data_IF_868385682350
#
_entry.id   IF_868385682350
#
_cell.length_a   1.000
_cell.length_b   1.000
_cell.length_c   1.000
_cell.angle_alpha   90.00
_cell.angle_beta   90.00
_cell.angle_gamma   90.00
#
_symmetry.space_group_name_H-M   'P 1'
#
loop_
_entity.id
_entity.type
_entity.pdbx_description
1 polymer ?
#
# COMPACT_ATOMS: atom_id res chain seq x y z
N UNK A 1 7.82 -10.75 -14.86
CA UNK A 1 6.61 -10.40 -13.99
C UNK A 1 5.85 -11.00 -13.97
N UNK A 2 5.28 -11.32 -13.22
CA UNK A 2 3.82 -11.88 -12.76
C UNK A 2 2.26 -10.76 -13.13
N UNK A 3 1.59 -11.48 -13.37
CA UNK A 3 0.06 -10.51 -13.82
C UNK A 3 0.20 -9.38 -12.08
N UNK A 4 0.38 -9.61 -11.15
CA UNK A 4 0.49 -8.54 -9.78
C UNK A 4 1.60 -7.69 -9.47
N UNK A 5 2.42 -8.00 -10.49
CA UNK A 5 3.57 -6.83 -10.70
C UNK A 5 3.09 -5.63 -11.56
N UNK A 6 2.68 -6.44 -12.33
CA UNK A 6 1.91 -5.66 -13.75
C UNK A 6 1.07 -4.38 -13.58
N UNK A 7 -0.15 -5.19 -12.53
CA UNK A 7 -1.30 -4.75 -11.99
C UNK A 7 -0.54 -2.89 -10.84
N UNK A 8 0.20 -3.98 -10.13
CA UNK A 8 0.98 -2.69 -9.12
C UNK A 8 1.74 -1.68 -9.54
N UNK A 9 2.93 -2.10 -10.78
CA UNK A 9 3.21 -1.06 -11.53
C UNK A 9 2.12 0.28 -12.35
N UNK A 10 0.93 -0.64 -12.94
CA UNK A 10 -0.04 0.04 -13.46
C UNK A 10 -0.27 0.91 -12.45
N UNK A 11 -0.86 0.93 -11.09
CA UNK A 11 -1.47 1.62 -9.92
C UNK A 11 -0.59 2.74 -9.40
N UNK A 12 1.21 1.61 -9.48
CA UNK A 12 1.67 3.05 -9.19
C UNK A 12 1.91 4.05 -9.93
N UNK A 13 2.31 3.70 -11.40
CA UNK A 13 1.90 4.83 -12.56
C UNK A 13 1.03 6.00 -12.24
N UNK A 14 -0.38 5.49 -11.93
CA UNK A 14 -1.61 6.32 -12.22
C UNK A 14 -1.59 6.60 -11.13
N UNK A 15 -1.25 6.49 -9.47
CA UNK A 15 -1.19 6.98 -8.21
C UNK A 15 -0.21 8.10 -7.83
N UNK A 16 1.23 7.69 -8.71
CA UNK A 16 2.09 8.54 -8.53
C UNK A 16 2.15 9.83 -8.23
N UNK A 17 1.44 10.75 -9.07
CA UNK A 17 1.59 12.45 -9.01
C UNK A 17 0.55 12.49 -7.94
N UNK A 18 -0.72 11.56 -7.60
CA UNK A 18 -1.52 12.11 -6.40
C UNK A 18 -1.08 11.76 -5.47
N UNK A 19 -0.60 10.93 -5.15
CA UNK A 19 0.30 10.77 -3.74
C UNK A 19 1.41 11.27 -2.98
N UNK A 20 2.09 11.75 -4.75
CA UNK A 20 3.18 12.85 -4.01
C UNK A 20 3.10 13.93 -3.95
N UNK A 21 1.02 14.57 -3.55
CA UNK A 21 0.80 15.44 -3.28
C UNK A 21 -0.14 15.53 -2.39
N UNK A 22 0.09 14.15 -1.79
CA UNK A 22 -0.89 14.26 -0.14
C UNK A 22 0.27 14.46 1.30
N UNK A 23 -1.01 15.13 2.16
CA UNK A 23 -0.43 15.30 3.61
C UNK A 23 -0.66 14.31 3.85
N UNK A 24 0.31 14.20 5.58
CA UNK A 24 0.43 13.20 6.01
C UNK A 24 -1.32 12.64 6.82
N UNK A 25 -2.11 13.71 6.83
CA UNK A 25 -3.52 13.17 7.27
C UNK A 25 -4.11 12.59 6.31
N UNK A 26 -3.51 12.39 4.69
CA UNK A 26 -4.40 12.22 3.73
C UNK A 26 -3.78 10.71 3.76
N UNK A 27 -2.22 10.39 4.20
CA UNK A 27 -2.16 9.13 4.29
C UNK A 27 -2.57 8.63 5.17
N UNK A 28 -2.54 9.40 6.43
CA UNK A 28 -3.40 8.61 7.80
C UNK A 28 -4.24 8.11 7.57
N UNK A 29 -4.92 8.95 6.95
CA UNK A 29 -6.59 8.36 6.15
C UNK A 29 -6.79 7.19 5.80
N UNK A 30 -5.86 7.40 4.62
CA UNK A 30 -5.63 5.87 3.76
C UNK A 30 -5.20 4.87 4.39
N UNK A 31 -3.96 5.38 5.31
CA UNK A 31 -3.52 3.78 5.63
C UNK A 31 -4.57 3.16 7.11
N UNK A 32 -5.43 4.17 7.67
CA UNK A 32 -6.21 4.19 8.48
C UNK A 32 -7.90 2.92 7.50
N UNK A 33 -8.23 3.51 6.99
CA UNK A 33 -9.30 3.14 6.12
C UNK A 33 -8.75 1.56 5.16
N UNK A 34 -7.24 1.33 4.56
CA UNK A 34 -6.69 0.42 4.78
C UNK A 34 -6.84 -0.88 5.54
N UNK A 35 -6.77 -0.66 7.15
CA UNK A 35 -5.93 -1.25 7.99
C UNK A 35 -7.14 -1.58 8.98
N UNK A 36 -8.61 -0.77 8.88
CA UNK A 36 -9.81 -1.48 9.23
C UNK A 36 -10.77 -1.95 8.10
N UNK A 37 -10.71 -2.10 6.59
CA UNK A 37 -10.91 -2.87 5.70
C UNK A 37 -10.10 -4.20 5.64
N UNK A 38 -8.94 -3.85 6.10
CA UNK A 38 -8.02 -5.52 6.05
C UNK A 38 -8.48 -6.06 7.80
N UNK A 39 -8.88 -5.47 8.47
CA UNK A 39 -9.52 -6.00 9.54
C UNK A 39 -10.82 -6.53 9.93
N UNK A 40 -11.51 -6.19 9.05
CA UNK A 40 -12.97 -6.39 8.85
C UNK A 40 -13.30 -8.15 8.63
N UNK A 41 -14.26 -8.07 9.81
CA UNK A 41 -14.70 -9.73 9.63
C UNK A 41 -15.68 -9.91 8.06
N UNK A 42 -16.36 -8.97 7.73
CA UNK A 42 -17.26 -9.08 6.73
C UNK A 42 -16.93 -8.71 4.81
N UNK A 43 -16.13 -7.22 5.19
CA UNK A 43 -15.46 -6.79 4.52
C UNK A 43 -14.01 -7.92 3.70
N UNK A 44 -13.82 -8.27 2.54
CA UNK A 44 -12.95 -8.36 1.77
C UNK A 44 -12.78 -7.57 0.60
N UNK A 45 -11.48 -7.06 0.76
CA UNK A 45 -10.72 -6.25 -0.35
C UNK A 45 -10.79 -7.02 -1.35
N UNK A 46 -11.73 -5.96 -3.15
CA UNK A 46 -10.91 -7.18 -4.43
C UNK A 46 -9.47 -6.97 -4.58
N UNK A 47 -8.93 -7.79 -5.28
CA UNK A 47 -7.39 -7.88 -5.88
C UNK A 47 -6.95 -6.11 -6.09
N UNK A 48 -7.97 -5.83 -6.56
CA UNK A 48 -7.53 -4.66 -7.09
C UNK A 48 -7.25 -3.38 -6.34
N UNK A 49 -8.59 -3.34 -5.18
CA UNK A 49 -8.57 -2.46 -4.30
C UNK A 49 -7.10 -2.68 -3.37
N UNK A 50 -6.25 -4.14 -2.63
CA UNK A 50 -5.90 -4.14 -2.05
C UNK A 50 -4.59 -3.76 -2.58
N UNK A 51 -4.44 -4.05 -3.86
CA UNK A 51 -3.18 -3.28 -4.45
C UNK A 51 -3.25 -1.93 -4.59
N UNK A 52 -4.18 -1.27 -4.70
CA UNK A 52 -4.23 0.09 -4.77
C UNK A 52 -3.97 0.74 -3.41
N UNK A 53 -4.46 0.43 -2.77
CA UNK A 53 -4.16 0.98 -0.64
C UNK A 53 -2.48 0.62 -0.78
N UNK A 54 -2.29 -0.89 -1.14
CA UNK A 54 -0.21 -1.03 -0.16
C UNK A 54 0.14 -0.67 -1.33
N UNK A 55 -0.20 0.03 -2.92
CA UNK A 55 1.17 0.78 -3.17
C UNK A 55 0.59 2.27 -3.55
N UNK A 56 -0.05 2.79 -3.22
CA UNK A 56 -0.41 4.33 -2.51
C UNK A 56 0.26 4.18 -1.43
N UNK A 57 0.43 3.06 -0.68
CA UNK A 57 1.32 3.65 0.83
C UNK A 57 2.71 3.46 0.49
N UNK A 58 3.60 2.65 -0.06
CA UNK A 58 4.46 2.45 -0.66
C UNK A 58 4.86 3.74 -1.06
N UNK A 59 4.34 4.48 -2.47
CA UNK A 59 4.63 5.35 -2.65
C UNK A 59 4.35 6.79 -2.29
N UNK A 60 3.50 6.83 -1.15
CA UNK A 60 3.96 7.93 0.25
C UNK A 60 5.41 7.77 0.87
N UNK A 61 6.00 6.48 1.16
CA UNK A 61 7.24 6.41 1.09
C UNK A 61 8.27 6.90 0.44
N UNK A 62 8.30 7.18 -0.74
CA UNK A 62 9.00 7.90 -1.43
C UNK A 62 9.10 9.68 -1.30
N UNK A 63 8.00 10.29 -0.77
CA UNK A 63 7.67 11.43 -0.60
C UNK A 63 8.53 11.39 0.92
N UNK A 64 8.54 10.31 2.18
CA UNK A 64 8.72 10.40 3.33
C UNK A 64 10.40 10.62 3.16
N UNK A 65 11.19 9.94 2.16
CA UNK A 65 12.49 9.58 2.29
C UNK A 65 12.89 11.25 1.23
N UNK A 66 12.04 12.03 0.59
CA UNK A 66 12.22 12.95 0.17
C UNK A 66 12.41 14.02 1.07
N UNK A 67 10.84 14.15 1.97
CA UNK A 67 10.66 15.11 3.06
C UNK A 67 11.72 15.16 4.52
N UNK A 68 12.07 13.77 4.58
CA UNK A 68 13.29 12.95 6.08
C UNK A 68 14.37 12.13 5.24
N UNK A 69 15.14 12.52 5.33
CA UNK A 69 16.60 12.19 4.36
C UNK A 69 17.26 11.37 5.13
N UNK A 70 17.17 11.31 6.32
CA UNK A 70 17.42 11.15 7.74
C UNK A 70 17.24 9.58 8.07
N UNK A 71 15.80 9.23 7.42
CA UNK A 71 14.78 8.26 8.13
C UNK A 71 14.65 7.99 5.93
N UNK A 72 15.49 8.27 5.20
CA UNK A 72 15.14 7.13 3.65
C UNK A 72 15.65 5.99 3.82
N UNK A 73 16.36 5.40 4.09
CA UNK A 73 16.53 4.21 4.84
C UNK A 73 15.33 3.19 5.24
N UNK A 74 14.54 3.75 5.81
CA UNK A 74 13.31 3.27 7.20
C UNK A 74 12.58 3.14 5.82
N UNK A 75 12.12 4.37 5.03
CA UNK A 75 11.35 4.64 4.33
C UNK A 75 11.15 4.00 2.58
N UNK A 76 12.58 3.73 2.25
CA UNK A 76 12.72 2.54 1.80
C UNK A 76 12.25 0.94 1.57
N UNK A 77 12.74 1.03 2.94
CA UNK A 77 12.32 -0.21 3.45
C UNK A 77 10.92 -1.00 3.70
N UNK A 78 9.89 0.12 4.10
CA UNK A 78 8.76 0.45 4.15
C UNK A 78 8.11 0.16 2.85
N UNK A 79 8.49 1.28 1.59
CA UNK A 79 8.06 0.81 0.59
C UNK A 79 8.27 -0.74 -0.09
N UNK A 80 9.55 -0.91 0.23
CA UNK A 80 9.83 -2.58 0.01
C UNK A 80 8.81 -3.77 0.01
N UNK A 81 8.18 -3.74 1.60
CA UNK A 81 7.45 -3.91 2.28
C UNK A 81 6.22 -4.13 1.88
N UNK A 82 5.65 -3.03 1.38
CA UNK A 82 4.43 -2.10 0.85
C UNK A 82 4.14 -3.37 -0.71
N UNK A 83 5.50 -3.13 -0.98
CA UNK A 83 5.06 -3.52 -2.64
C UNK A 83 5.40 -4.76 -2.72
N UNK A 84 5.95 -5.69 -1.64
CA UNK A 84 5.68 -7.08 -1.88
C UNK A 84 4.38 -8.13 -1.18
N UNK A 85 3.75 -7.11 -0.53
CA UNK A 85 2.34 -7.34 0.30
C UNK A 85 1.92 -8.01 -1.06
N UNK A 86 1.02 -9.45 -0.92
CA UNK A 86 0.33 -10.53 -1.84
C UNK A 86 -1.00 -10.43 -1.39
N UNK A 87 -1.94 -10.30 -2.48
CA UNK A 87 -3.19 -10.86 -1.80
C UNK A 87 -3.60 -11.48 -1.83
N UNK A 88 -2.66 -12.73 -2.36
CA UNK A 88 -2.64 -14.23 -1.47
C UNK A 88 -2.49 -14.43 -0.49
N UNK A 89 -1.51 -13.57 0.32
CA UNK A 89 -1.29 -13.38 1.68
C UNK A 89 -2.07 -13.05 2.79
N UNK A 90 -2.87 -12.38 1.82
CA UNK A 90 -4.25 -11.31 2.25
C UNK A 90 -5.34 -11.89 2.77
N UNK A 91 -5.26 -12.81 1.34
CA UNK A 91 -6.61 -14.35 1.54
C UNK A 91 -6.79 -14.92 2.08
N UNK A 92 -5.26 -15.91 2.51
CA UNK A 92 -4.76 -16.96 3.21
C UNK A 92 -4.98 -16.04 5.20
N UNK A 93 -4.38 -14.85 5.26
CA UNK A 93 -4.22 -14.34 6.85
C UNK A 93 -6.19 -14.67 6.79
N UNK A 94 -7.25 -13.88 6.01
CA UNK A 94 -8.63 -14.11 6.34
C UNK A 94 -9.21 -15.53 6.74
N UNK A 95 -8.84 -16.14 6.12
CA UNK A 95 -9.21 -17.89 5.35
C UNK A 95 -8.94 -18.58 7.65
N UNK A 96 -7.55 -18.25 7.68
CA UNK A 96 -6.99 -18.94 9.00
C UNK A 96 -7.33 -17.91 10.77
N UNK A 97 -7.85 -16.76 10.50
CA UNK A 97 -8.52 -15.75 11.05
C UNK A 97 -10.49 -16.13 11.15
N UNK A 98 -10.46 -17.41 11.02
CA UNK A 98 -11.88 -18.28 11.00
C UNK A 98 -12.04 -18.47 12.67
#
# INVERSE_FOLDING_TARGET
MSADDILKERIYNENKKSVMNYSMKDFDTLFFEFTNKKGSKTELLTKEAFYTYTIKIATFSDRLAILYPKEKEIAETNKKKWFNESYEDYLLSKATHK
#
